data_IF_057214741645
#
_entry.id   IF_057214741645
#
_cell.length_a   1.000
_cell.length_b   1.000
_cell.length_c   1.000
_cell.angle_alpha   90.00
_cell.angle_beta   90.00
_cell.angle_gamma   90.00
#
_symmetry.space_group_name_H-M   'P 1'
#
loop_
_entity.id
_entity.type
_entity.pdbx_description
1 polymer ?
#
# COMPACT_ATOMS: atom_id res chain seq x y z
N UNK A 1 -1.36 27.43 23.83
CA UNK A 1 -1.52 27.52 22.87
C UNK A 1 -2.92 27.38 22.69
N UNK A 2 -3.73 28.46 21.98
CA UNK A 2 -4.89 28.07 21.12
C UNK A 2 -4.85 27.49 19.98
N UNK A 3 -4.96 26.12 19.40
CA UNK A 3 -4.88 25.61 18.18
C UNK A 3 -5.93 26.50 17.33
N UNK A 4 -5.74 26.94 16.37
CA UNK A 4 -5.85 28.00 15.34
C UNK A 4 -6.78 27.04 14.62
N UNK A 5 -8.52 27.05 14.17
CA UNK A 5 -9.60 26.21 13.39
C UNK A 5 -9.55 26.74 12.40
N UNK A 6 -8.40 26.02 11.62
CA UNK A 6 -8.30 26.48 10.16
C UNK A 6 -9.49 26.08 9.23
N UNK A 7 -10.17 26.37 9.04
CA UNK A 7 -11.50 26.16 7.93
C UNK A 7 -10.62 25.18 7.07
N UNK A 8 -11.43 24.34 6.37
CA UNK A 8 -10.71 23.70 5.07
C UNK A 8 -11.74 24.58 4.24
N UNK A 9 -11.05 24.49 3.25
CA UNK A 9 -11.63 25.63 1.95
C UNK A 9 -11.35 24.56 0.92
N UNK A 10 -12.58 25.00 -0.04
CA UNK A 10 -12.85 24.30 -1.11
C UNK A 10 -10.89 24.02 -1.93
N UNK A 11 -9.97 24.95 -2.21
CA UNK A 11 -8.83 24.50 -2.87
C UNK A 11 -7.75 23.53 -1.68
N UNK A 12 -8.09 24.26 -0.35
CA UNK A 12 -7.24 22.52 0.53
C UNK A 12 -7.93 22.00 0.19
N UNK A 13 -9.01 21.35 0.15
CA UNK A 13 -9.47 20.05 -0.47
C UNK A 13 -9.02 19.72 -1.31
N UNK A 14 -9.46 20.12 -2.15
CA UNK A 14 -8.74 19.67 -3.53
C UNK A 14 -7.13 19.42 -3.83
N UNK A 15 -6.73 20.04 -3.02
CA UNK A 15 -4.88 19.62 -2.65
C UNK A 15 -4.82 17.89 -2.07
N UNK A 16 -5.65 18.02 -0.67
CA UNK A 16 -6.08 16.48 -0.20
C UNK A 16 -5.88 16.11 -1.27
N UNK A 17 -7.15 16.26 -2.30
CA UNK A 17 -7.63 15.10 -2.86
C UNK A 17 -6.73 14.68 -3.94
N UNK A 18 -5.68 15.29 -4.69
CA UNK A 18 -4.65 15.35 -5.62
C UNK A 18 -3.64 14.41 -5.03
N UNK A 19 -3.41 14.64 -3.82
CA UNK A 19 -2.19 13.99 -3.14
C UNK A 19 -2.55 12.68 -2.67
N UNK A 20 -4.18 12.36 -2.67
CA UNK A 20 -4.69 10.67 -2.55
C UNK A 20 -4.84 10.19 -3.56
N UNK A 21 -5.24 10.44 -4.96
CA UNK A 21 -5.47 10.28 -6.15
C UNK A 21 -4.04 9.49 -6.77
N UNK A 22 -2.86 10.07 -6.43
CA UNK A 22 -1.59 9.89 -6.63
C UNK A 22 -0.89 8.69 -5.68
N UNK A 23 -1.61 8.30 -4.91
CA UNK A 23 -1.47 7.30 -3.77
C UNK A 23 -2.65 6.23 -4.07
N UNK A 24 -4.00 6.20 -3.33
CA UNK A 24 -4.66 5.38 -3.69
C UNK A 24 -5.08 5.15 -5.34
N UNK A 25 -5.34 6.35 -6.59
CA UNK A 25 -5.46 6.51 -7.68
C UNK A 25 -5.14 5.24 -8.44
N UNK A 26 -3.63 5.55 -8.37
CA UNK A 26 -2.77 4.72 -9.48
C UNK A 26 -2.60 3.00 -8.72
N UNK A 27 -2.80 3.20 -7.43
CA UNK A 27 -3.00 1.39 -6.61
C UNK A 27 -4.19 0.41 -7.33
N UNK A 28 -5.14 1.94 -7.71
CA UNK A 28 -6.51 1.00 -8.31
C UNK A 28 -6.49 1.02 -9.87
N UNK A 29 -5.73 1.96 -10.61
CA UNK A 29 -5.14 1.41 -12.21
C UNK A 29 -4.96 0.51 -11.85
N UNK A 30 -3.47 0.29 -11.52
CA UNK A 30 -2.61 -1.27 -11.60
C UNK A 30 -3.28 -2.52 -10.68
N UNK A 31 -4.44 -2.34 -10.18
CA UNK A 31 -5.12 -3.45 -9.45
C UNK A 31 -6.10 -3.75 -10.72
N UNK A 32 -6.76 -2.68 -11.52
CA UNK A 32 -7.69 -3.06 -12.17
C UNK A 32 -7.02 -3.61 -14.23
N UNK A 33 -5.71 -2.75 -13.64
CA UNK A 33 -4.97 -3.63 -15.39
C UNK A 33 -4.69 -5.28 -14.77
N UNK A 34 -4.04 -5.41 -13.21
CA UNK A 34 -3.77 -6.73 -12.86
C UNK A 34 -4.72 -7.87 -13.42
N UNK A 35 -6.02 -7.46 -12.95
CA UNK A 35 -7.18 -8.18 -13.04
C UNK A 35 -6.93 -9.02 -14.23
N UNK A 36 -6.98 -7.91 -15.61
CA UNK A 36 -7.16 -8.36 -17.20
C UNK A 36 -5.46 -9.34 -17.15
N UNK A 37 -4.79 -8.81 -17.38
CA UNK A 37 -3.66 -9.50 -17.00
C UNK A 37 -3.65 -11.23 -16.92
N UNK A 38 -4.32 -11.29 -15.30
CA UNK A 38 -4.25 -12.32 -14.50
C UNK A 38 -5.06 -13.33 -15.67
N UNK A 39 -6.10 -12.66 -16.14
CA UNK A 39 -7.23 -13.80 -16.83
C UNK A 39 -7.05 -13.85 -18.37
N UNK A 40 -6.12 -12.91 -18.90
CA UNK A 40 -5.80 -12.84 -20.63
C UNK A 40 -4.52 -13.31 -20.83
N UNK A 41 -3.69 -13.11 -20.15
CA UNK A 41 -2.01 -13.56 -20.40
C UNK A 41 -1.70 -14.86 -18.94
N UNK A 42 -2.15 -14.61 -18.09
CA UNK A 42 -1.79 -16.47 -16.91
C UNK A 42 -2.93 -16.83 -17.55
N UNK A 43 -4.21 -16.93 -17.77
CA UNK A 43 -5.16 -17.67 -17.85
C UNK A 43 -5.80 -18.29 -16.67
N UNK A 44 -5.81 -17.51 -15.59
CA UNK A 44 -6.36 -17.01 -14.56
C UNK A 44 -8.04 -17.48 -14.72
N UNK A 45 -9.20 -17.95 -14.04
CA UNK A 45 -10.62 -17.81 -14.37
C UNK A 45 -10.99 -16.38 -13.78
N UNK A 46 -12.06 -15.64 -13.89
CA UNK A 46 -12.22 -14.19 -13.26
C UNK A 46 -11.97 -14.32 -12.14
N UNK A 47 -13.11 -15.43 -11.20
CA UNK A 47 -13.29 -15.57 -10.33
C UNK A 47 -12.04 -15.38 -9.34
N UNK A 48 -10.59 -16.20 -9.89
CA UNK A 48 -9.80 -16.46 -9.08
C UNK A 48 -9.11 -15.33 -8.92
N UNK A 49 -8.69 -14.55 -10.52
CA UNK A 49 -8.60 -12.97 -10.23
C UNK A 49 -9.03 -12.06 -9.27
N UNK A 50 -10.59 -11.74 -9.40
CA UNK A 50 -11.13 -11.70 -8.55
C UNK A 50 -11.03 -11.59 -7.26
N UNK A 51 -10.68 -13.00 -6.57
CA UNK A 51 -10.70 -13.22 -5.41
C UNK A 51 -9.13 -12.61 -4.78
N UNK A 52 -8.83 -12.57 -5.39
CA UNK A 52 -7.14 -12.16 -5.40
C UNK A 52 -7.00 -10.58 -4.60
N UNK A 53 -7.76 -9.94 -5.81
CA UNK A 53 -7.91 -8.37 -5.50
C UNK A 53 -8.65 -8.56 -3.88
N UNK A 54 -9.82 -9.01 -4.10
CA UNK A 54 -10.91 -9.26 -2.93
C UNK A 54 -10.31 -9.51 -1.56
N UNK A 55 -9.39 -10.49 -1.68
CA UNK A 55 -8.89 -11.12 -0.60
C UNK A 55 -7.13 -9.71 -0.05
N UNK A 56 -6.74 -9.15 -1.01
CA UNK A 56 -5.99 -8.14 -0.69
C UNK A 56 -6.19 -7.40 -0.04
N UNK A 57 -7.77 -7.03 -0.43
CA UNK A 57 -8.47 -5.61 0.13
C UNK A 57 -8.85 -5.59 1.92
N UNK A 58 -9.12 -7.19 1.79
CA UNK A 58 -9.56 -7.66 3.39
C UNK A 58 -8.39 -7.61 4.45
N UNK A 59 -6.98 -8.61 3.68
CA UNK A 59 -5.69 -8.19 4.47
C UNK A 59 -5.40 -6.64 4.58
N UNK A 60 -5.30 -5.63 3.81
CA UNK A 60 -5.11 -4.34 4.02
C UNK A 60 -6.03 -3.38 4.22
N UNK A 61 -7.20 -3.75 4.91
CA UNK A 61 -8.27 -3.14 5.83
C UNK A 61 -7.73 -3.68 7.07
N UNK A 62 -7.61 -5.01 7.54
CA UNK A 62 -6.73 -5.46 8.56
C UNK A 62 -5.43 -5.01 9.06
N UNK A 63 -4.49 -5.08 8.17
CA UNK A 63 -2.91 -4.29 8.54
C UNK A 63 -3.36 -2.85 8.96
N UNK A 64 -4.24 -2.02 7.97
CA UNK A 64 -3.94 -0.45 8.76
C UNK A 64 -5.03 -0.56 9.81
N UNK A 65 -6.08 -1.25 10.34
CA UNK A 65 -6.31 -1.66 11.54
C UNK A 65 -5.18 -1.32 12.44
N UNK A 66 -4.56 -2.70 12.55
CA UNK A 66 -3.72 -2.82 13.48
C UNK A 66 -2.46 -1.88 13.46
N UNK A 67 -2.33 -1.13 12.48
CA UNK A 67 -0.59 -0.48 12.09
C UNK A 67 -1.21 0.77 12.96
N UNK A 68 -1.95 1.11 13.00
CA UNK A 68 -2.40 2.34 14.44
C UNK A 68 -2.24 2.00 15.50
N UNK A 69 -2.50 1.15 16.10
CA UNK A 69 -1.83 0.14 17.47
C UNK A 69 -0.15 0.12 17.08
N UNK A 70 0.05 -0.75 16.52
CA UNK A 70 1.42 -0.95 16.03
C UNK A 70 2.39 0.23 15.95
N UNK A 71 1.86 0.97 15.09
CA UNK A 71 3.24 2.16 14.84
C UNK A 71 3.57 2.78 16.69
N UNK A 72 2.26 2.59 17.25
CA UNK A 72 2.13 3.57 18.85
C UNK A 72 3.49 2.64 19.60
N UNK A 73 3.67 1.20 19.47
CA UNK A 73 4.22 0.23 20.19
C UNK A 73 5.69 0.06 19.58
N UNK A 74 6.15 0.09 18.42
CA UNK A 74 7.04 0.48 17.07
C UNK A 74 7.71 1.20 18.13
N UNK A 75 7.61 2.42 18.22
CA UNK A 75 8.18 3.81 18.95
C UNK A 75 8.98 3.23 19.99
N UNK A 76 8.70 2.36 21.11
CA UNK A 76 9.20 1.78 22.27
C UNK A 76 10.32 0.76 21.78
N UNK A 77 10.98 0.03 20.53
CA UNK A 77 12.18 -0.46 20.05
C UNK A 77 12.97 0.49 20.04
N UNK A 78 14.11 -0.61 20.17
CA UNK A 78 15.14 0.19 19.59
C UNK A 78 15.96 0.14 18.89
N UNK A 79 15.34 0.05 17.56
CA UNK A 79 15.27 -0.24 16.22
C UNK A 79 14.43 1.20 15.62
N UNK A 80 13.37 1.35 16.27
CA UNK A 80 12.54 2.36 15.97
C UNK A 80 13.16 3.88 16.72
N UNK A 81 13.95 3.74 17.26
CA UNK A 81 15.04 4.95 18.25
C UNK A 81 15.99 4.83 17.46
N UNK A 82 16.87 4.25 17.18
CA UNK A 82 18.05 3.92 16.19
C UNK A 82 17.98 4.42 14.44
N UNK A 83 16.96 4.19 13.91
CA UNK A 83 17.09 4.55 12.39
C UNK A 83 16.19 5.75 12.52
N UNK A 84 15.01 6.35 13.02
CA UNK A 84 14.37 6.80 12.79
C UNK A 84 13.09 6.25 12.31
N UNK A 85 11.65 6.66 12.77
CA UNK A 85 10.66 5.81 12.13
C UNK A 85 9.97 5.87 10.19
N UNK A 86 11.17 7.10 9.75
CA UNK A 86 10.82 6.96 8.16
C UNK A 86 11.85 6.36 7.62
N UNK A 87 13.50 6.74 8.09
CA UNK A 87 14.52 6.33 7.39
C UNK A 87 14.40 4.50 7.05
N UNK A 88 14.23 3.71 8.24
CA UNK A 88 13.82 2.14 8.58
C UNK A 88 13.05 1.85 7.01
N UNK A 89 11.68 2.33 7.26
CA UNK A 89 10.70 1.68 6.16
C UNK A 89 10.82 1.87 5.03
N UNK A 90 11.81 3.32 4.46
CA UNK A 90 11.78 3.79 3.20
C UNK A 90 13.39 2.90 2.64
N UNK A 91 14.45 2.34 3.57
CA UNK A 91 15.28 1.74 3.41
C UNK A 91 15.44 0.12 2.98
N UNK A 92 13.93 -0.16 3.77
CA UNK A 92 13.63 -1.65 3.85
C UNK A 92 12.94 -1.80 2.23
N UNK A 93 12.18 -1.10 2.30
CA UNK A 93 10.91 -0.73 1.25
C UNK A 93 11.35 -0.60 -0.09
N UNK A 94 12.37 0.41 0.03
CA UNK A 94 12.75 0.54 -1.58
C UNK A 94 13.41 -0.58 -1.93
N UNK A 95 14.37 -1.68 -1.89
CA UNK A 95 14.90 -2.95 -2.33
C UNK A 95 13.10 -4.12 -2.57
N UNK A 96 12.14 -4.02 -1.91
CA UNK A 96 11.38 -4.56 -1.45
C UNK A 96 10.58 -4.48 -2.76
N UNK A 97 10.42 -2.81 -3.39
CA UNK A 97 9.73 -2.70 -4.52
C UNK A 97 9.85 -3.40 -5.80
N UNK A 98 11.39 -4.29 -5.31
CA UNK A 98 11.48 -5.18 -7.08
C UNK A 98 10.46 -6.17 -6.70
N UNK A 99 9.45 -6.76 -5.75
CA UNK A 99 8.21 -7.11 -6.06
C UNK A 99 7.15 -7.42 -6.57
N UNK A 100 7.39 -5.87 -7.04
CA UNK A 100 6.95 -6.16 -8.28
C UNK A 100 6.51 -6.40 -9.77
N UNK A 101 7.69 -6.49 -9.99
CA UNK A 101 8.14 -7.18 -11.03
C UNK A 101 7.62 -8.97 -11.20
N UNK A 102 7.80 -8.78 -10.00
CA UNK A 102 6.80 -10.19 -9.66
C UNK A 102 5.55 -10.52 -10.33
N UNK A 103 4.48 -8.95 -9.97
CA UNK A 103 3.24 -9.78 -10.36
C UNK A 103 3.04 -9.74 -12.06
N UNK A 104 4.09 -9.43 -12.78
CA UNK A 104 3.71 -9.42 -14.34
C UNK A 104 4.56 -10.74 -14.69
N UNK A 105 5.25 -11.87 -14.13
CA UNK A 105 5.61 -13.20 -14.26
C UNK A 105 4.23 -13.96 -15.30
N UNK A 106 4.54 -14.72 -16.13
CA UNK A 106 3.51 -15.53 -16.65
C UNK A 106 3.69 -16.91 -16.66
N UNK A 107 2.69 -17.64 -16.33
CA UNK A 107 2.48 -19.52 -16.06
C UNK A 107 2.57 -19.56 -14.52
N UNK A 108 2.26 -18.74 -13.82
CA UNK A 108 2.46 -19.11 -11.76
C UNK A 108 1.01 -19.75 -12.05
N UNK A 109 0.94 -20.24 -10.59
CA UNK A 109 -0.33 -20.79 -10.05
C UNK A 109 -0.88 -19.27 -9.44
N UNK A 110 -2.36 -19.59 -9.10
CA UNK A 110 -2.86 -18.75 -8.46
C UNK A 110 -2.06 -18.49 -6.94
N UNK A 111 -2.03 -18.86 -5.92
CA UNK A 111 -1.40 -19.02 -5.03
C UNK A 111 0.02 -18.01 -5.09
N UNK A 112 0.66 -18.15 -5.51
CA UNK A 112 1.93 -17.11 -6.20
C UNK A 112 1.35 -15.68 -6.18
N UNK A 113 0.39 -15.78 -7.53
CA UNK A 113 -0.43 -14.69 -7.50
C UNK A 113 -0.86 -13.71 -6.32
N UNK A 114 -1.41 -14.56 -5.58
CA UNK A 114 -2.02 -13.91 -4.03
C UNK A 114 -1.02 -13.82 -3.40
N UNK A 115 -0.05 -14.30 -2.76
CA UNK A 115 1.28 -14.63 -1.94
C UNK A 115 1.85 -13.29 -2.35
N UNK A 116 2.17 -12.68 -4.39
CA UNK A 116 2.93 -11.58 -4.76
C UNK A 116 2.04 -10.42 -4.67
N UNK A 117 1.13 -10.24 -4.51
CA UNK A 117 0.17 -9.54 -4.45
C UNK A 117 -0.53 -9.11 -3.15
N UNK A 118 -0.37 -9.74 -1.96
CA UNK A 118 -0.49 -9.27 -0.45
C UNK A 118 1.07 -8.62 -0.24
N UNK A 119 2.08 -9.38 -1.17
CA UNK A 119 3.18 -8.63 -0.40
C UNK A 119 3.40 -7.73 -0.73
N UNK A 120 3.11 -7.22 -1.84
CA UNK A 120 2.99 -6.05 -2.70
C UNK A 120 2.22 -4.80 -2.31
N UNK A 121 1.27 -5.03 -1.84
CA UNK A 121 0.18 -3.97 -1.35
C UNK A 121 0.49 -3.71 0.45
N UNK A 122 1.33 -5.06 1.18
CA UNK A 122 2.01 -4.44 2.48
C UNK A 122 3.47 -3.57 2.32
N UNK A 123 4.11 -3.89 1.43
CA UNK A 123 5.65 -3.26 1.30
C UNK A 123 4.82 -2.10 0.71
N UNK A 124 4.14 -1.99 -0.70
CA UNK A 124 3.46 -0.37 -0.28
C UNK A 124 3.26 0.78 0.79
N UNK A 125 2.32 -0.08 1.40
CA UNK A 125 1.37 0.68 2.83
C UNK A 125 2.91 0.85 3.34
N UNK A 126 3.70 0.13 3.60
CA UNK A 126 4.98 0.45 4.84
C UNK A 126 6.15 1.49 4.12
N UNK A 127 6.30 1.70 2.59
CA UNK A 127 6.37 2.71 1.78
C UNK A 127 5.73 4.11 2.02
N UNK A 128 4.56 4.17 2.15
CA UNK A 128 3.54 4.97 1.60
C UNK A 128 3.12 5.75 2.94
N UNK A 129 3.06 4.69 4.14
CA UNK A 129 2.64 5.35 5.44
C UNK A 129 3.42 6.51 6.12
N UNK A 130 4.96 6.51 5.67
CA UNK A 130 5.82 6.95 5.88
C UNK A 130 5.90 8.44 5.60
N UNK A 131 5.42 8.11 4.37
CA UNK A 131 5.71 9.05 3.34
C UNK A 131 4.48 10.35 3.46
N UNK A 132 3.16 9.53 3.55
CA UNK A 132 2.16 10.67 3.61
C UNK A 132 2.31 11.34 4.88
N UNK A 133 2.53 11.07 5.82
CA UNK A 133 2.91 11.53 7.42
C UNK A 133 3.93 13.04 7.29
N UNK A 134 4.85 13.05 6.02
CA UNK A 134 5.48 14.22 5.98
C UNK A 134 4.86 15.41 4.76
N UNK A 135 3.56 15.07 4.32
CA UNK A 135 3.22 16.37 3.65
C UNK A 135 1.76 16.49 4.13
N UNK A 136 1.65 16.63 5.71
CA UNK A 136 0.91 17.14 6.84
C UNK A 136 1.57 18.32 8.02
#
# INVERSE_FOLDING_TARGET
>A
MTRKNRKVTIPVSIGYGLTDIMGGGAFTVIGAWLLFFYTTFVGLSPIEAASIVAIARIVDAIVSLFMGSFTDHFYKHYLGKKFGRRRFFLLIGAPLMLVYILLWMNGMNFWFYLAVYLAFEIIAAMVLIPVGNAAV
#
